data_IF_186520107244
#
_entry.id   IF_186520107244
#
_cell.length_a   1.000
_cell.length_b   1.000
_cell.length_c   1.000
_cell.angle_alpha   90.00
_cell.angle_beta   90.00
_cell.angle_gamma   90.00
#
_symmetry.space_group_name_H-M   'P 1'
#
loop_
_entity.id
_entity.type
_entity.pdbx_description
1 polymer ?
#
# COMPACT_ATOMS: atom_id res chain seq x y z
N UNK A 1 -10.58 -2.99 -4.08
CA UNK A 1 -9.73 -3.35 -3.40
C UNK A 1 -8.31 -1.96 -3.92
N UNK A 2 -7.67 -1.50 -3.32
CA UNK A 2 -7.21 -0.26 -4.01
C UNK A 2 -5.85 -0.35 -2.85
N UNK A 3 -4.83 -0.85 -3.43
CA UNK A 3 -3.56 -0.78 -2.65
C UNK A 3 -2.50 -0.22 -3.17
N UNK A 4 -2.23 0.81 -2.54
CA UNK A 4 -0.92 1.63 -3.09
C UNK A 4 0.57 1.20 -2.58
N UNK A 5 1.41 0.92 -3.51
CA UNK A 5 2.58 0.00 -4.05
C UNK A 5 3.88 1.15 -3.56
N UNK A 6 4.94 0.58 -3.36
CA UNK A 6 5.90 1.60 -3.34
C UNK A 6 6.73 1.24 -4.37
N UNK A 7 8.57 1.44 -4.17
CA UNK A 7 9.83 0.80 -5.03
C UNK A 7 10.32 -0.74 -4.78
N UNK A 8 9.46 -0.88 -3.27
CA UNK A 8 10.17 -2.38 -3.08
C UNK A 8 9.17 -2.70 -2.24
N UNK A 9 9.73 -4.05 -0.98
CA UNK A 9 8.70 -4.52 -0.34
C UNK A 9 8.72 -3.46 0.82
N UNK A 10 7.46 -3.07 1.25
CA UNK A 10 6.62 -2.03 2.25
C UNK A 10 7.60 -2.97 3.60
N UNK A 11 8.47 -2.95 4.47
CA UNK A 11 8.89 -3.19 5.38
C UNK A 11 10.62 -2.06 5.91
N UNK A 12 10.44 -2.17 7.06
CA UNK A 12 11.67 -1.32 7.29
C UNK A 12 12.52 -2.13 8.67
N UNK A 13 13.73 -2.25 8.85
CA UNK A 13 14.08 -3.06 10.33
C UNK A 13 14.78 -1.96 11.11
N UNK A 14 15.09 -2.46 12.28
CA UNK A 14 15.92 -1.84 13.61
C UNK A 14 15.51 -2.82 14.69
N UNK A 15 16.13 -2.65 15.34
CA UNK A 15 15.97 -3.98 16.61
C UNK A 15 15.70 -3.13 17.96
N UNK A 16 16.18 -1.79 18.02
CA UNK A 16 15.78 -0.98 19.12
C UNK A 16 14.91 0.45 18.52
N UNK A 17 15.07 0.97 19.10
CA UNK A 17 13.90 2.24 18.96
C UNK A 17 14.67 3.26 17.90
N UNK A 18 14.38 3.90 17.12
CA UNK A 18 14.89 4.96 16.13
C UNK A 18 16.22 3.80 15.65
N UNK A 19 16.53 2.92 15.58
CA UNK A 19 17.12 2.18 14.30
C UNK A 19 16.74 2.27 13.21
N UNK A 20 15.02 2.11 13.00
CA UNK A 20 14.72 2.22 11.70
C UNK A 20 14.86 3.33 10.99
N UNK A 21 15.36 4.13 11.14
CA UNK A 21 16.36 5.48 10.88
C UNK A 21 17.04 5.00 9.72
N UNK A 22 17.91 4.27 10.34
CA UNK A 22 18.95 3.94 9.77
C UNK A 22 19.19 2.77 8.43
N UNK A 23 17.92 2.61 8.35
CA UNK A 23 17.54 1.60 6.96
C UNK A 23 17.03 2.40 6.03
N UNK A 24 17.90 2.86 5.50
CA UNK A 24 17.95 4.14 4.29
C UNK A 24 16.44 3.46 3.13
N UNK A 25 16.95 2.57 2.89
CA UNK A 25 16.49 2.03 1.73
C UNK A 25 14.95 1.58 2.41
N UNK A 26 14.98 0.88 3.69
CA UNK A 26 13.31 1.13 4.23
C UNK A 26 12.80 2.42 4.53
N UNK A 27 13.43 3.52 4.78
CA UNK A 27 12.86 4.70 4.88
C UNK A 27 12.73 4.96 3.67
N UNK A 28 13.04 5.01 2.40
CA UNK A 28 12.82 5.70 1.60
C UNK A 28 11.94 4.81 0.53
N UNK A 29 11.43 3.55 0.92
CA UNK A 29 10.32 2.75 0.70
C UNK A 29 9.41 3.24 1.58
N UNK A 30 8.77 3.28 2.40
CA UNK A 30 7.91 3.94 3.14
C UNK A 30 7.56 5.31 2.91
N UNK A 31 8.73 6.54 2.66
CA UNK A 31 8.28 7.57 2.39
C UNK A 31 7.19 7.64 0.78
N UNK A 32 8.22 6.85 -0.31
CA UNK A 32 7.22 6.76 -1.27
C UNK A 32 6.14 6.10 -1.19
N UNK A 33 5.93 4.98 -0.39
CA UNK A 33 4.72 3.89 -0.01
C UNK A 33 3.50 5.43 0.11
N UNK A 34 3.73 6.69 1.23
CA UNK A 34 3.33 7.69 2.31
C UNK A 34 2.84 8.24 0.82
N UNK A 35 3.66 8.73 0.40
CA UNK A 35 3.28 9.51 -0.68
C UNK A 35 2.35 9.11 -2.10
N UNK A 36 2.43 7.57 -2.34
CA UNK A 36 2.02 7.27 -3.12
C UNK A 36 0.05 7.15 -2.56
N UNK A 37 0.36 6.37 -0.76
CA UNK A 37 -1.19 6.82 -0.51
C UNK A 37 -1.77 8.64 -0.69
N UNK A 38 -1.14 9.28 -0.24
CA UNK A 38 -1.81 10.54 -0.39
C UNK A 38 -1.95 11.19 -1.76
N UNK A 39 -1.96 10.65 -2.54
CA UNK A 39 -1.94 10.99 -4.11
C UNK A 39 -3.14 9.65 -4.50
N UNK A 40 -3.41 8.61 -4.11
CA UNK A 40 -4.16 8.14 -4.46
C UNK A 40 -5.77 8.44 -3.41
N UNK A 41 -5.61 8.96 -2.35
CA UNK A 41 -6.40 9.67 -1.32
C UNK A 41 -7.39 10.33 -2.30
N UNK A 42 -6.40 11.14 -2.67
CA UNK A 42 -6.83 12.64 -3.67
C UNK A 42 -7.48 12.10 -4.57
N UNK A 43 -6.80 11.21 -5.78
CA UNK A 43 -7.48 10.57 -7.11
C UNK A 43 -9.01 10.64 -6.45
N UNK A 44 -8.95 9.07 -5.64
CA UNK A 44 -10.56 8.94 -4.65
C UNK A 44 -11.56 9.71 -4.81
N UNK A 45 -11.05 10.81 -4.04
CA UNK A 45 -11.59 12.15 -3.57
C UNK A 45 -12.30 13.01 -4.55
N UNK A 46 -11.21 12.97 -5.91
CA UNK A 46 -11.87 13.86 -7.23
C UNK A 46 -12.56 12.90 -8.07
N UNK A 47 -12.88 11.62 -8.16
CA UNK A 47 -13.29 11.00 -8.81
C UNK A 47 -14.58 10.65 -8.00
N UNK A 48 -15.13 10.43 -7.10
CA UNK A 48 -16.07 10.44 -6.24
C UNK A 48 -17.25 11.20 -7.04
N UNK A 49 -18.43 10.49 -6.92
CA UNK A 49 -19.44 10.98 -7.96
C UNK A 49 -19.30 10.74 -9.58
N UNK A 50 -18.25 10.82 -10.07
CA UNK A 50 -18.08 10.81 -11.59
C UNK A 50 -17.72 9.59 -12.30
N UNK A 51 -16.95 8.60 -10.62
CA UNK A 51 -16.78 7.34 -11.27
C UNK A 51 -16.63 6.38 -10.51
N UNK A 52 -17.69 5.38 -10.98
CA UNK A 52 -17.72 3.85 -10.10
C UNK A 52 -16.74 3.35 -9.65
N UNK A 53 -17.36 3.01 -8.46
CA UNK A 53 -16.54 2.37 -7.86
C UNK A 53 -16.20 0.60 -8.32
N UNK A 54 -15.45 0.17 -8.41
CA UNK A 54 -15.08 -1.25 -8.94
C UNK A 54 -15.92 -2.50 -7.72
N UNK A 55 -16.83 -2.94 -8.91
CA UNK A 55 -17.89 -4.18 -7.58
C UNK A 55 -16.91 -5.14 -6.68
N UNK A 56 -17.37 -4.87 -5.36
CA UNK A 56 -16.73 -6.23 -4.41
C UNK A 56 -16.85 -7.29 -4.69
N UNK A 57 -15.66 -7.89 -5.34
CA UNK A 57 -16.05 -9.37 -5.59
C UNK A 57 -15.74 -10.29 -3.99
N UNK A 58 -17.06 -11.28 -3.69
CA UNK A 58 -16.88 -12.30 -2.85
C UNK A 58 -15.43 -13.25 -3.31
N UNK A 59 -14.54 -13.15 -2.39
CA UNK A 59 -12.93 -14.15 -2.17
C UNK A 59 -13.54 -15.75 -2.36
N UNK A 60 -13.28 -16.44 -3.49
CA UNK A 60 -13.61 -17.94 -4.03
C UNK A 60 -11.85 -18.56 -3.41
N UNK A 61 -12.10 -19.13 -2.58
CA UNK A 61 -11.08 -20.36 -2.02
C UNK A 61 -11.38 -21.43 -3.18
N UNK A 62 -9.75 -21.74 -3.13
CA UNK A 62 -9.23 -22.84 -4.14
C UNK A 62 -8.87 -24.11 -3.17
N UNK A 63 -8.87 -24.97 -3.09
CA UNK A 63 -8.22 -26.19 -2.47
C UNK A 63 -7.36 -26.90 -3.26
N UNK A 64 -6.25 -27.07 -3.50
CA UNK A 64 -5.79 -27.28 -4.09
C UNK A 64 -4.98 -29.30 -3.92
N UNK A 65 -5.61 -29.90 -2.91
CA UNK A 65 -5.64 -31.04 -2.26
C UNK A 65 -6.69 -31.45 -2.34
N UNK A 66 -6.84 -32.44 -2.65
CA UNK A 66 -7.64 -33.57 -3.38
C UNK A 66 -7.95 -34.65 -2.59
#
# INVERSE_FOLDING_TARGET
MLIPGSNYWNVIHGAKPGEVLQDTEGVQTLQILGENMVWLLYMISGTRGNLDEPEKKVKQFMNFIR
#
